data_IF_681374806992
#
_entry.id   IF_681374806992
#
_cell.length_a   1.000
_cell.length_b   1.000
_cell.length_c   1.000
_cell.angle_alpha   90.00
_cell.angle_beta   90.00
_cell.angle_gamma   90.00
#
_symmetry.space_group_name_H-M   'P 1'
#
loop_
_entity.id
_entity.type
_entity.pdbx_description
1 polymer ?
#
# COMPACT_ATOMS: atom_id res chain seq x y z
N UNK A 1 -21.88 8.92 -35.84
CA UNK A 1 -22.01 7.30 -35.73
C UNK A 1 -22.66 6.67 -35.08
N UNK A 2 -23.55 5.99 -35.71
CA UNK A 2 -24.52 4.79 -35.17
C UNK A 2 -23.94 3.79 -34.72
N UNK A 3 -24.78 2.59 -34.52
CA UNK A 3 -24.07 1.66 -33.96
C UNK A 3 -23.18 0.97 -34.94
N UNK A 4 -24.19 0.54 -36.10
CA UNK A 4 -23.25 -0.47 -37.47
C UNK A 4 -22.14 0.55 -37.89
N UNK A 5 -21.93 1.87 -37.58
CA UNK A 5 -21.29 2.39 -38.47
C UNK A 5 -19.46 2.62 -37.41
N UNK A 6 -20.19 2.49 -35.86
CA UNK A 6 -19.38 2.45 -35.19
C UNK A 6 -18.80 1.10 -35.25
N UNK A 7 -19.36 -0.41 -35.28
CA UNK A 7 -18.57 -1.52 -35.68
C UNK A 7 -18.28 -1.49 -36.95
N UNK A 8 -18.70 -1.32 -38.07
CA UNK A 8 -17.86 -1.09 -39.16
C UNK A 8 -16.33 -0.60 -38.88
N UNK A 9 -16.42 0.80 -38.31
CA UNK A 9 -15.11 1.42 -37.89
C UNK A 9 -13.90 0.52 -37.46
N UNK A 10 -14.71 0.12 -36.43
CA UNK A 10 -13.88 -0.64 -35.87
C UNK A 10 -13.25 -1.75 -36.07
N UNK A 11 -14.03 -2.46 -36.64
CA UNK A 11 -13.28 -3.70 -37.72
C UNK A 11 -12.70 -3.59 -39.02
N UNK A 12 -12.31 -2.36 -39.39
CA UNK A 12 -11.82 -1.69 -40.59
C UNK A 12 -10.50 -1.37 -40.64
N UNK A 13 -10.58 -1.09 -39.07
CA UNK A 13 -9.27 -0.40 -38.56
C UNK A 13 -8.16 -0.56 -38.84
N UNK A 14 -6.84 -0.62 -39.16
CA UNK A 14 -5.52 -0.67 -40.01
C UNK A 14 -4.46 0.29 -39.43
N UNK A 15 -3.66 -0.10 -38.86
CA UNK A 15 -2.74 1.14 -39.09
C UNK A 15 -1.85 1.54 -40.02
N UNK A 16 -2.26 0.29 -41.15
CA UNK A 16 -1.60 0.89 -42.82
C UNK A 16 -2.37 2.10 -43.37
N UNK A 17 -3.88 2.20 -42.96
CA UNK A 17 -4.63 3.40 -43.32
C UNK A 17 -4.82 4.53 -42.72
N UNK A 18 -3.62 4.59 -41.65
CA UNK A 18 -3.64 5.81 -41.11
C UNK A 18 -2.60 6.47 -42.11
N UNK A 19 -2.31 7.73 -41.65
CA UNK A 19 -2.06 8.78 -42.30
C UNK A 19 -0.28 8.69 -42.63
N UNK A 20 0.24 8.38 -41.70
CA UNK A 20 1.89 8.05 -41.98
C UNK A 20 1.85 6.72 -42.12
N UNK A 21 1.40 5.74 -42.25
CA UNK A 21 1.47 3.97 -42.58
C UNK A 21 1.37 3.53 -40.94
N UNK A 22 1.80 2.34 -41.04
CA UNK A 22 1.88 1.71 -40.07
C UNK A 22 3.33 2.07 -39.22
N UNK A 23 4.17 2.86 -39.09
CA UNK A 23 5.29 3.48 -38.50
C UNK A 23 5.77 1.82 -37.87
N UNK A 24 5.53 0.76 -38.17
CA UNK A 24 5.93 -0.65 -37.62
C UNK A 24 5.34 -0.95 -36.46
N UNK A 25 3.79 -0.21 -36.39
CA UNK A 25 3.19 -0.26 -35.51
C UNK A 25 1.84 -1.90 -36.24
N UNK A 26 1.78 -2.59 -35.55
CA UNK A 26 0.98 -3.80 -35.58
C UNK A 26 -1.20 -4.28 -35.39
N UNK A 27 -0.67 -3.84 -33.89
CA UNK A 27 -1.62 -3.98 -33.01
C UNK A 27 -1.98 -2.82 -31.85
N UNK A 28 -3.32 -2.65 -31.70
CA UNK A 28 -3.24 -1.74 -30.21
C UNK A 28 -3.72 -2.66 -29.21
N UNK A 29 -2.58 -2.50 -27.93
CA UNK A 29 -2.87 -3.06 -27.15
C UNK A 29 -3.52 -2.23 -25.87
N UNK A 30 -4.98 -2.59 -25.93
CA UNK A 30 -5.67 -1.99 -24.46
C UNK A 30 -5.48 -2.61 -23.56
N UNK A 31 -4.56 -1.84 -22.48
CA UNK A 31 -4.09 -2.42 -21.20
C UNK A 31 -5.04 -2.01 -20.23
N UNK A 32 -5.74 -3.06 -19.65
CA UNK A 32 -6.64 -2.34 -18.36
C UNK A 32 -5.68 -2.59 -17.10
N UNK A 33 -5.76 -1.97 -16.24
CA UNK A 33 -4.88 -1.58 -15.39
C UNK A 33 -6.19 -1.15 -13.93
N UNK A 34 -5.32 -1.62 -12.53
CA UNK A 34 -6.65 -1.04 -11.50
C UNK A 34 -6.40 -1.72 -10.93
N UNK A 35 -7.26 -1.66 -9.36
CA UNK A 35 -7.11 -2.30 -8.14
C UNK A 35 -7.77 -3.95 -8.51
N UNK A 36 -7.98 -4.76 -7.77
CA UNK A 36 -8.14 -6.39 -7.59
C UNK A 36 -9.83 -6.07 -7.29
N UNK A 37 -11.08 -6.50 -7.87
CA UNK A 37 -12.56 -6.15 -8.05
C UNK A 37 -13.23 -5.31 -8.86
N UNK A 38 -12.40 -4.11 -9.19
CA UNK A 38 -12.91 -3.36 -10.10
C UNK A 38 -13.48 -3.83 -11.28
N UNK A 39 -13.74 -4.76 -11.96
CA UNK A 39 -14.50 -5.36 -12.96
C UNK A 39 -14.11 -4.67 -14.38
N UNK A 40 -12.25 -5.06 -14.12
CA UNK A 40 -11.64 -5.49 -15.35
C UNK A 40 -11.90 -6.85 -16.39
N UNK A 41 -11.87 -7.74 -15.64
CA UNK A 41 -12.69 -9.00 -16.39
C UNK A 41 -13.60 -8.76 -17.32
N UNK A 42 -14.97 -8.37 -15.93
CA UNK A 42 -16.26 -7.85 -16.10
C UNK A 42 -16.66 -6.93 -17.90
N UNK A 43 -15.92 -6.26 -17.64
CA UNK A 43 -15.70 -4.75 -18.46
C UNK A 43 -14.85 -5.77 -20.17
N UNK A 44 -13.81 -6.58 -19.92
CA UNK A 44 -13.58 -7.23 -21.21
C UNK A 44 -15.12 -8.38 -21.85
N UNK A 45 -15.69 -9.40 -20.69
CA UNK A 45 -16.29 -10.10 -21.23
C UNK A 45 -17.82 -9.34 -22.12
N UNK A 46 -18.11 -7.46 -21.06
CA UNK A 46 -18.69 -6.52 -21.63
C UNK A 46 -18.39 -6.32 -23.01
N UNK A 47 -17.14 -6.21 -23.44
CA UNK A 47 -16.50 -5.72 -24.72
C UNK A 47 -17.00 -6.49 -25.99
N UNK A 48 -16.11 -8.08 -25.44
CA UNK A 48 -16.15 -9.04 -26.41
C UNK A 48 -17.93 -9.32 -26.43
N UNK A 49 -18.65 -9.29 -25.35
CA UNK A 49 -20.04 -9.45 -25.63
C UNK A 49 -21.05 -8.63 -26.85
N UNK A 50 -20.42 -7.44 -26.65
CA UNK A 50 -21.17 -6.44 -27.82
C UNK A 50 -20.53 -6.19 -29.12
N UNK A 51 -18.88 -6.54 -28.93
CA UNK A 51 -18.29 -6.59 -30.34
C UNK A 51 -19.09 -8.13 -31.38
N UNK A 52 -19.03 -9.43 -30.66
CA UNK A 52 -19.14 -10.51 -31.37
C UNK A 52 -20.63 -10.42 -31.48
N UNK A 53 -21.43 -9.75 -31.01
CA UNK A 53 -22.73 -9.84 -30.96
C UNK A 53 -23.57 -11.02 -30.85
N UNK A 54 -23.28 -12.20 -30.19
CA UNK A 54 -22.89 -13.51 -29.97
C UNK A 54 -24.44 -13.57 -28.54
N UNK A 55 -24.33 -15.10 -28.11
CA UNK A 55 -24.57 -15.43 -26.91
C UNK A 55 -23.67 -14.83 -25.64
N UNK A 56 -24.33 -14.52 -24.48
CA UNK A 56 -22.98 -13.91 -23.33
C UNK A 56 -22.15 -14.99 -22.75
N UNK A 57 -21.36 -14.76 -22.45
CA UNK A 57 -20.11 -16.19 -22.16
C UNK A 57 -19.44 -14.95 -21.11
N UNK A 58 -18.65 -15.89 -20.11
CA UNK A 58 -17.70 -15.35 -19.57
C UNK A 58 -15.81 -15.63 -19.74
N UNK A 59 -15.94 -15.02 -21.29
CA UNK A 59 -14.55 -15.31 -21.78
C UNK A 59 -13.31 -14.85 -20.61
N UNK A 60 -13.10 -13.93 -20.02
CA UNK A 60 -12.41 -13.56 -18.71
C UNK A 60 -13.13 -14.10 -17.55
N UNK A 61 -12.50 -14.57 -16.65
CA UNK A 61 -12.86 -14.89 -15.81
C UNK A 61 -12.96 -13.70 -14.85
N UNK A 62 -14.20 -13.49 -14.54
CA UNK A 62 -14.66 -12.34 -13.15
C UNK A 62 -14.41 -13.27 -12.13
N UNK A 63 -14.22 -12.41 -10.54
CA UNK A 63 -14.08 -12.88 -9.39
C UNK A 63 -15.64 -13.16 -9.38
N UNK A 64 -16.15 -14.25 -8.98
CA UNK A 64 -17.38 -14.35 -8.55
C UNK A 64 -17.81 -16.05 -8.70
N UNK A 65 -16.98 -16.55 -8.93
CA UNK A 65 -17.60 -18.28 -8.89
C UNK A 65 -16.37 -19.54 -8.23
N UNK A 66 -14.79 -18.67 -8.14
CA UNK A 66 -14.22 -19.33 -7.49
C UNK A 66 -12.84 -18.75 -6.74
N UNK A 67 -13.44 -17.89 -6.19
CA UNK A 67 -12.56 -16.39 -5.82
C UNK A 67 -10.95 -16.33 -6.24
N UNK A 68 -11.18 -16.55 -7.28
CA UNK A 68 -9.79 -16.69 -8.12
C UNK A 68 -9.61 -14.53 -8.35
N UNK A 69 -8.29 -14.36 -7.88
CA UNK A 69 -7.65 -12.35 -8.55
C UNK A 69 -6.88 -13.22 -10.09
N UNK A 70 -7.30 -12.54 -11.45
CA UNK A 70 -6.44 -12.46 -12.35
C UNK A 70 -4.99 -12.72 -11.56
N UNK A 71 -4.31 -13.77 -11.72
CA UNK A 71 -3.15 -13.66 -11.83
C UNK A 71 -2.15 -13.92 -13.19
N UNK A 72 -2.87 -13.99 -14.34
CA UNK A 72 -2.08 -14.12 -15.48
C UNK A 72 -2.51 -12.84 -16.30
N UNK A 73 -2.01 -12.57 -17.47
CA UNK A 73 -1.75 -11.98 -18.13
C UNK A 73 -2.58 -11.91 -19.68
N UNK A 74 -3.70 -11.85 -19.77
CA UNK A 74 -4.03 -12.79 -20.91
C UNK A 74 -4.76 -11.97 -21.97
N UNK A 75 -4.19 -12.21 -23.19
CA UNK A 75 -4.85 -11.49 -24.10
C UNK A 75 -6.31 -11.85 -24.58
N UNK A 76 -7.12 -10.63 -25.14
CA UNK A 76 -8.63 -10.93 -25.87
C UNK A 76 -8.39 -9.88 -27.26
N UNK A 77 -8.77 -11.09 -28.56
CA UNK A 77 -8.46 -10.57 -29.87
C UNK A 77 -9.88 -9.59 -30.15
N UNK A 78 -10.42 -8.63 -29.95
CA UNK A 78 -11.53 -8.28 -30.62
C UNK A 78 -11.47 -8.37 -32.75
N UNK A 79 -10.28 -8.09 -33.05
CA UNK A 79 -9.86 -7.96 -34.46
C UNK A 79 -8.12 -8.06 -34.37
N UNK A 80 -7.49 -8.51 -35.60
CA UNK A 80 -6.06 -9.02 -36.14
C UNK A 80 -5.23 -6.97 -35.73
N UNK A 81 -6.12 -5.81 -35.28
CA UNK A 81 -5.43 -4.85 -35.36
C UNK A 81 -5.84 -4.22 -33.44
N UNK A 82 -7.09 -4.93 -32.81
CA UNK A 82 -7.54 -4.34 -31.80
C UNK A 82 -7.18 -5.86 -30.65
N UNK A 83 -6.60 -5.47 -29.76
CA UNK A 83 -6.50 -6.67 -28.30
C UNK A 83 -6.79 -6.05 -27.10
N UNK A 84 -7.81 -6.12 -26.06
CA UNK A 84 -7.92 -6.38 -25.11
C UNK A 84 -6.98 -6.95 -24.04
N UNK A 85 -6.37 -6.47 -23.39
CA UNK A 85 -5.17 -7.29 -22.28
C UNK A 85 -5.95 -6.98 -20.81
N UNK A 86 -6.30 -8.25 -20.05
CA UNK A 86 -6.60 -8.46 -19.00
C UNK A 86 -5.19 -8.98 -17.97
N UNK A 87 -4.93 -7.21 -17.16
CA UNK A 87 -3.72 -7.60 -16.19
C UNK A 87 -3.91 -7.77 -15.51
N UNK A 88 -3.26 -8.44 -14.41
CA UNK A 88 -3.29 -8.71 -13.45
C UNK A 88 -3.18 -7.26 -12.50
N UNK A 89 -4.42 -7.31 -11.39
CA UNK A 89 -4.76 -6.17 -10.73
C UNK A 89 -4.06 -6.30 -9.92
N UNK A 90 -3.36 -5.03 -8.93
CA UNK A 90 -3.34 -4.59 -7.60
C UNK A 90 -3.88 -4.36 -6.75
N UNK A 91 -3.86 -5.07 -4.90
CA UNK A 91 -4.11 -4.80 -3.94
C UNK A 91 -4.22 -3.32 -3.23
N UNK A 92 -3.29 -2.55 -3.76
CA UNK A 92 -2.95 -1.12 -3.12
C UNK A 92 -2.13 -0.80 -4.37
N UNK A 93 -2.54 0.70 -3.97
CA UNK A 93 -1.22 1.41 -4.81
C UNK A 93 -0.26 2.17 -4.62
N UNK A 94 0.46 0.90 -3.67
CA UNK A 94 1.56 0.67 -2.63
C UNK A 94 3.14 0.89 -3.52
N UNK A 95 4.22 1.61 -3.45
CA UNK A 95 5.34 1.54 -4.51
C UNK A 95 5.69 0.16 -5.19
N UNK A 96 5.59 -0.93 -4.38
CA UNK A 96 6.13 -2.34 -4.96
C UNK A 96 5.13 -2.64 -6.16
N UNK A 97 3.95 -2.88 -5.81
CA UNK A 97 3.22 -3.02 -7.02
C UNK A 97 2.86 -2.45 -8.08
N UNK A 98 2.98 -1.05 -7.93
CA UNK A 98 3.08 -0.09 -9.04
C UNK A 98 4.17 -0.41 -9.88
N UNK A 99 5.41 -0.84 -9.52
CA UNK A 99 6.53 -1.36 -10.54
C UNK A 99 6.14 -2.75 -11.28
N UNK A 100 5.17 -3.67 -11.02
CA UNK A 100 4.64 -4.44 -11.43
C UNK A 100 3.35 -4.24 -12.58
N UNK A 101 2.56 -3.25 -12.37
CA UNK A 101 2.04 -2.76 -13.41
C UNK A 101 2.25 -1.65 -14.31
N UNK A 102 3.47 -1.20 -14.04
CA UNK A 102 4.19 -0.36 -14.73
C UNK A 102 5.06 -1.24 -16.27
N UNK A 103 5.05 -2.76 -15.84
CA UNK A 103 6.00 -3.65 -16.32
C UNK A 103 4.64 -4.31 -17.26
N UNK A 104 3.97 -4.45 -16.48
CA UNK A 104 2.66 -4.96 -17.97
C UNK A 104 2.19 -3.90 -18.66
N UNK A 105 1.70 -2.22 -18.21
CA UNK A 105 1.65 -1.33 -18.74
C UNK A 105 2.71 -1.11 -20.04
N UNK A 106 3.69 -1.07 -19.81
CA UNK A 106 4.59 -0.89 -20.69
C UNK A 106 4.91 -2.10 -21.53
N UNK A 107 4.23 -3.46 -21.76
CA UNK A 107 4.66 -3.81 -22.48
C UNK A 107 5.88 -5.07 -22.05
N UNK A 108 6.62 -4.74 -21.31
CA UNK A 108 7.72 -5.52 -20.72
C UNK A 108 7.93 -6.78 -20.43
N UNK A 109 6.15 -7.21 -20.27
CA UNK A 109 6.27 -8.75 -19.65
C UNK A 109 5.35 -9.64 -20.44
N UNK A 110 5.61 -10.74 -20.82
CA UNK A 110 4.64 -11.51 -22.35
C UNK A 110 3.57 -11.23 -21.52
N UNK A 111 2.46 -11.22 -23.12
CA UNK A 111 1.21 -11.79 -22.75
C UNK A 111 0.61 -13.33 -23.15
N UNK A 112 -0.42 -13.86 -21.98
CA UNK A 112 -0.67 -15.31 -22.00
C UNK A 112 0.49 -15.74 -20.86
N UNK A 113 0.54 -15.29 -20.26
CA UNK A 113 1.72 -15.75 -19.11
C UNK A 113 1.66 -15.54 -18.01
N UNK A 114 1.62 -16.27 -16.82
CA UNK A 114 1.62 -15.93 -15.19
C UNK A 114 2.07 -14.56 -14.90
N UNK A 115 1.53 -13.73 -14.28
CA UNK A 115 2.31 -12.50 -13.34
C UNK A 115 2.41 -12.74 -11.98
N UNK A 116 3.30 -12.85 -11.56
CA UNK A 116 3.70 -13.35 -9.99
C UNK A 116 4.25 -11.91 -9.92
N UNK A 117 3.95 -11.56 -8.34
CA UNK A 117 4.28 -10.32 -7.94
C UNK A 117 5.62 -10.35 -7.43
N UNK A 118 6.84 -9.10 -8.40
CA UNK A 118 8.42 -9.61 -8.01
C UNK A 118 8.93 -8.02 -7.14
N UNK A 119 9.63 -7.86 -6.75
CA UNK A 119 10.25 -6.71 -6.23
C UNK A 119 11.51 -6.82 -6.74
N UNK A 120 12.09 -5.24 -6.67
CA UNK A 120 13.43 -4.93 -6.90
C UNK A 120 14.59 -6.12 -8.06
N UNK A 121 14.98 -6.11 -7.48
CA UNK A 121 16.14 -7.07 -8.82
C UNK A 121 15.07 -8.67 -9.42
N UNK A 122 14.29 -8.89 -8.60
CA UNK A 122 13.26 -9.98 -9.44
C UNK A 122 12.25 -9.55 -10.54
N UNK A 123 11.65 -8.58 -10.49
CA UNK A 123 11.43 -7.82 -11.39
C UNK A 123 12.17 -7.61 -12.64
N UNK A 124 13.12 -6.33 -12.93
CA UNK A 124 14.26 -6.58 -13.21
C UNK A 124 14.51 -7.66 -14.48
N UNK A 125 14.68 -9.16 -13.65
CA UNK A 125 15.36 -10.05 -14.10
C UNK A 125 14.15 -10.71 -14.95
N UNK A 126 13.20 -10.71 -14.61
CA UNK A 126 11.69 -10.90 -15.31
C UNK A 126 11.72 -10.64 -16.33
N UNK A 127 12.15 -8.90 -16.33
CA UNK A 127 12.04 -8.43 -17.77
C UNK A 127 13.34 -8.52 -18.86
N UNK A 128 14.34 -8.72 -18.56
CA UNK A 128 14.90 -9.31 -19.41
C UNK A 128 14.61 -10.27 -20.06
N UNK A 129 14.31 -11.73 -18.92
CA UNK A 129 14.27 -12.75 -19.58
C UNK A 129 13.23 -12.60 -20.72
N UNK A 130 12.33 -11.58 -20.25
CA UNK A 130 11.10 -11.24 -21.29
C UNK A 130 11.06 -10.84 -22.58
N UNK A 131 12.73 -9.92 -22.69
CA UNK A 131 13.16 -9.08 -23.71
C UNK A 131 12.85 -9.66 -25.19
N UNK A 132 13.01 -11.04 -25.33
CA UNK A 132 12.98 -12.12 -26.36
C UNK A 132 11.46 -12.15 -26.80
N UNK A 133 10.73 -12.20 -25.93
CA UNK A 133 9.07 -12.41 -26.08
C UNK A 133 8.24 -11.63 -26.01
N UNK A 134 8.24 -10.52 -25.84
CA UNK A 134 7.86 -9.08 -25.92
C UNK A 134 7.68 -8.67 -27.66
N UNK A 135 6.57 -8.18 -28.20
CA UNK A 135 6.82 -7.64 -29.16
C UNK A 135 6.87 -6.03 -29.30
N UNK A 136 7.51 -5.74 -30.33
CA UNK A 136 7.39 -4.35 -30.14
C UNK A 136 6.57 -3.26 -30.84
N UNK A 137 6.33 -4.11 -31.91
CA UNK A 137 5.15 -3.93 -32.82
C UNK A 137 4.08 -3.24 -32.27
N UNK A 138 3.79 -3.51 -30.66
CA UNK A 138 2.52 -3.42 -30.31
C UNK A 138 2.04 -1.79 -29.24
N UNK A 139 0.91 -0.97 -30.21
CA UNK A 139 0.75 0.50 -29.68
C UNK A 139 0.12 -0.38 -28.23
N UNK A 140 0.63 0.77 -27.36
CA UNK A 140 0.30 0.56 -25.82
C UNK A 140 -0.73 1.56 -25.74
N UNK A 141 -2.12 1.00 -25.30
CA UNK A 141 -3.01 2.19 -24.45
C UNK A 141 -3.33 1.92 -23.12
N UNK A 142 -3.35 2.51 -22.39
CA UNK A 142 -3.57 2.63 -20.95
C UNK A 142 -5.31 2.50 -20.63
N UNK A 143 -5.65 1.84 -19.83
CA UNK A 143 -7.25 2.02 -19.34
C UNK A 143 -6.98 1.79 -17.97
N UNK A 144 -7.49 2.78 -17.28
CA UNK A 144 -7.84 2.48 -15.54
C UNK A 144 -9.10 2.06 -15.61
N UNK A 145 -9.35 1.16 -14.82
CA UNK A 145 -10.62 0.62 -14.25
C UNK A 145 -10.87 0.35 -13.29
N UNK A 146 -12.27 1.47 -12.66
CA UNK A 146 -12.31 2.04 -11.17
C UNK A 146 -14.09 0.90 -11.17
N UNK A 147 -14.18 1.05 -9.58
CA UNK A 147 -15.58 0.37 -9.31
C UNK A 147 -16.18 1.75 -8.45
N UNK A 148 -17.23 1.79 -9.22
CA UNK A 148 -17.99 3.46 -8.46
C UNK A 148 -18.71 3.06 -7.09
N UNK A 149 -18.50 1.43 -6.64
CA UNK A 149 -18.96 1.05 -5.76
C UNK A 149 -17.57 1.20 -4.30
N UNK A 150 -17.05 1.69 -4.42
CA UNK A 150 -15.71 1.73 -4.28
C UNK A 150 -15.23 3.41 -4.06
N UNK A 151 -15.86 4.40 -2.55
CA UNK A 151 -15.44 5.13 -2.52
C UNK A 151 -13.87 5.89 -2.68
N UNK A 152 -13.35 6.84 -2.91
CA UNK A 152 -12.13 7.05 -3.10
C UNK A 152 -11.97 7.93 -2.02
N UNK A 153 -10.61 7.62 -0.83
CA UNK A 153 -10.32 8.70 -0.04
C UNK A 153 -9.49 9.62 -0.46
N UNK A 154 -9.40 10.36 0.26
CA UNK A 154 -8.50 11.83 0.00
C UNK A 154 -6.91 10.96 -0.07
N UNK A 155 -6.55 10.30 0.96
CA UNK A 155 -5.16 9.55 0.72
C UNK A 155 -5.22 9.23 -0.70
N UNK A 156 -6.16 8.12 -1.05
CA UNK A 156 -6.31 7.58 -2.38
C UNK A 156 -6.06 8.43 -3.35
N UNK A 157 -6.71 9.59 -3.12
CA UNK A 157 -6.69 10.54 -4.21
C UNK A 157 -5.08 10.77 -5.11
N UNK A 158 -4.52 11.00 -3.96
CA UNK A 158 -2.98 11.10 -4.33
C UNK A 158 -2.06 10.13 -5.36
N UNK A 159 -2.69 9.04 -4.77
CA UNK A 159 -1.78 7.43 -4.97
C UNK A 159 -2.41 7.38 -6.54
N UNK A 160 -3.83 7.75 -6.54
CA UNK A 160 -4.01 7.41 -7.72
C UNK A 160 -3.78 8.57 -9.01
N UNK A 161 -3.49 9.92 -8.58
CA UNK A 161 -2.73 11.18 -9.54
C UNK A 161 -1.53 10.53 -9.78
N UNK A 162 -0.88 10.20 -8.96
CA UNK A 162 0.50 9.06 -8.63
C UNK A 162 0.67 8.33 -10.16
N UNK A 163 -0.42 7.26 -9.86
CA UNK A 163 -0.46 6.21 -10.92
C UNK A 163 -1.01 6.63 -12.46
N UNK A 164 -1.63 7.34 -12.43
CA UNK A 164 -1.90 7.74 -13.36
C UNK A 164 -1.36 8.63 -14.54
N UNK A 165 -0.68 9.80 -13.58
CA UNK A 165 0.92 10.39 -14.34
C UNK A 165 1.87 9.70 -14.84
N UNK A 166 2.10 8.52 -13.75
CA UNK A 166 3.57 7.49 -14.40
C UNK A 166 2.52 6.33 -14.89
N UNK A 167 1.48 6.28 -15.40
CA UNK A 167 0.94 5.52 -16.90
C UNK A 167 1.09 6.25 -18.23
N UNK A 168 0.60 7.24 -18.04
CA UNK A 168 0.63 8.88 -18.93
C UNK A 168 2.59 8.95 -19.33
N UNK A 169 3.23 8.98 -18.50
CA UNK A 169 4.75 9.08 -18.71
C UNK A 169 5.21 8.21 -19.53
N UNK A 170 4.67 6.79 -18.96
CA UNK A 170 5.61 5.57 -19.12
C UNK A 170 4.88 4.77 -20.94
N UNK A 171 3.70 5.37 -21.26
CA UNK A 171 3.18 4.80 -22.40
C UNK A 171 3.02 6.52 -23.46
N UNK A 172 3.02 7.29 -22.95
CA UNK A 172 3.09 8.73 -23.60
C UNK A 172 1.10 9.39 -24.02
N UNK A 173 0.67 8.32 -23.36
CA UNK A 173 -0.37 8.06 -23.82
C UNK A 173 -1.30 8.40 -22.54
N UNK A 174 -2.45 9.73 -22.39
CA UNK A 174 -3.45 10.06 -21.33
C UNK A 174 -4.10 8.40 -21.09
N UNK A 175 -4.51 8.22 -20.11
CA UNK A 175 -5.13 6.82 -19.90
C UNK A 175 -6.92 7.27 -19.69
N UNK A 176 -7.41 6.48 -20.70
CA UNK A 176 -9.16 6.51 -20.46
C UNK A 176 -9.22 5.98 -18.92
N UNK A 177 -9.93 6.44 -18.26
CA UNK A 177 -10.90 5.77 -17.13
C UNK A 177 -12.24 5.13 -17.55
N UNK A 178 -12.63 3.80 -17.07
CA UNK A 178 -13.71 3.33 -16.96
C UNK A 178 -14.24 2.51 -15.39
N UNK A 179 -15.34 3.68 -15.62
CA UNK A 179 -16.00 3.51 -14.15
C UNK A 179 -16.96 2.13 -14.04
N UNK A 180 -16.80 1.40 -13.58
CA UNK A 180 -17.67 -0.13 -13.52
C UNK A 180 -19.03 0.23 -12.15
N UNK A 181 -19.55 -0.80 -12.49
CA UNK A 181 -20.54 -0.86 -11.76
C UNK A 181 -21.32 0.46 -11.16
N UNK A 182 -21.67 1.29 -12.52
CA UNK A 182 -22.37 2.88 -12.65
C UNK A 182 -23.65 3.27 -11.52
N UNK A 183 -24.41 2.30 -11.56
CA UNK A 183 -25.58 2.01 -10.70
C UNK A 183 -25.24 2.31 -9.57
N UNK A 184 -24.45 1.25 -8.60
CA UNK A 184 -23.90 1.20 -6.99
C UNK A 184 -23.19 2.08 -6.62
N UNK A 185 -23.01 3.50 -6.77
CA UNK A 185 -22.71 4.27 -6.11
C UNK A 185 -22.97 5.69 -6.21
N UNK A 186 -21.78 6.85 -5.82
CA UNK A 186 -21.90 8.01 -6.64
C UNK A 186 -21.75 8.22 -7.89
N UNK A 187 -22.18 8.57 -8.86
CA UNK A 187 -21.02 7.92 -9.98
C UNK A 187 -20.46 9.84 -10.33
N UNK A 188 -21.68 10.43 -9.89
CA UNK A 188 -21.31 11.90 -10.36
C UNK A 188 -20.12 12.30 -9.41
N UNK A 189 -19.74 11.65 -7.78
CA UNK A 189 -19.01 12.71 -7.47
C UNK A 189 -17.68 11.87 -7.67
N UNK A 190 -17.60 9.90 -8.35
CA UNK A 190 -16.60 9.66 -8.62
C UNK A 190 -16.44 10.29 -9.91
N UNK A 191 -16.66 10.46 -11.53
CA UNK A 191 -16.05 11.04 -12.27
C UNK A 191 -16.06 12.75 -12.20
N UNK A 192 -16.54 13.52 -11.04
CA UNK A 192 -15.70 14.83 -10.40
C UNK A 192 -14.55 14.58 -9.39
N UNK A 193 -14.29 13.58 -8.77
CA UNK A 193 -12.71 13.57 -8.12
C UNK A 193 -12.18 12.98 -10.00
N UNK A 194 -12.24 12.04 -10.62
CA UNK A 194 -11.09 11.79 -11.79
C UNK A 194 -10.98 13.35 -12.51
N UNK A 195 -12.15 14.08 -13.12
CA UNK A 195 -11.54 14.89 -13.78
C UNK A 195 -10.94 16.06 -12.87
N UNK A 196 -11.12 15.91 -11.44
CA UNK A 196 -10.12 17.28 -10.64
C UNK A 196 -8.77 16.29 -10.72
N UNK A 197 -8.69 15.44 -11.09
CA UNK A 197 -6.95 14.08 -11.40
C UNK A 197 -6.83 14.79 -13.14
N UNK A 198 -7.19 15.21 -13.68
CA UNK A 198 -6.59 15.78 -14.81
C UNK A 198 -7.77 14.63 -16.03
N UNK A 199 -8.38 13.77 -16.20
CA UNK A 199 -8.81 12.55 -16.44
C UNK A 199 -9.90 13.61 -17.28
N UNK A 200 -9.73 13.88 -18.98
CA UNK A 200 -10.85 14.08 -19.41
C UNK A 200 -11.66 13.33 -20.19
N UNK A 201 -11.16 11.95 -20.60
CA UNK A 201 -12.04 10.57 -21.01
C UNK A 201 -12.84 10.21 -20.05
N UNK A 202 -13.49 9.86 -19.40
CA UNK A 202 -14.26 8.72 -18.67
C UNK A 202 -15.62 8.08 -19.43
N UNK A 203 -15.23 6.85 -18.87
CA UNK A 203 -17.23 5.78 -19.45
C UNK A 203 -16.97 5.08 -18.45
N UNK A 204 -18.23 5.30 -18.67
CA UNK A 204 -19.16 4.66 -17.26
C UNK A 204 -19.96 3.64 -17.48
N UNK A 205 -19.73 2.38 -16.80
CA UNK A 205 -20.62 1.15 -17.50
C UNK A 205 -21.22 0.76 -16.41
N UNK A 206 -22.32 -0.48 -16.73
CA UNK A 206 -22.79 -1.25 -16.03
C UNK A 206 -22.86 -2.65 -17.00
N UNK A 207 -21.45 -2.93 -16.32
CA UNK A 207 -21.61 -4.26 -17.34
C UNK A 207 -22.02 -5.83 -17.37
N UNK A 208 -22.14 -6.26 -18.66
CA UNK A 208 -22.93 -7.36 -18.68
C UNK A 208 -22.31 -8.70 -17.66
N UNK A 209 -23.37 -9.62 -17.18
CA UNK A 209 -22.93 -10.92 -16.26
C UNK A 209 -23.70 -12.02 -16.96
N UNK A 210 -23.30 -12.99 -16.42
CA UNK A 210 -24.32 -13.95 -16.39
C UNK A 210 -25.38 -13.94 -16.06
N UNK A 211 -25.80 -13.00 -15.06
CA UNK A 211 -26.91 -12.71 -14.44
C UNK A 211 -27.98 -11.53 -15.37
N UNK A 212 -27.06 -10.75 -15.25
CA UNK A 212 -27.90 -9.34 -16.08
C UNK A 212 -26.90 -9.04 -17.52
N UNK A 213 -27.15 -10.31 -18.79
CA UNK A 213 -26.80 -10.11 -20.23
C UNK A 213 -28.01 -9.46 -21.24
N UNK A 214 -29.09 -8.59 -20.41
CA UNK A 214 -29.98 -7.98 -21.52
C UNK A 214 -29.79 -7.21 -22.88
N UNK A 215 -29.23 -7.84 -24.08
CA UNK A 215 -29.07 -6.51 -24.80
C UNK A 215 -29.61 -5.23 -24.98
N UNK A 216 -28.88 -4.05 -24.50
CA UNK A 216 -29.75 -2.71 -24.22
C UNK A 216 -29.12 -1.83 -25.41
N UNK A 217 -29.83 -1.26 -26.35
CA UNK A 217 -29.04 -0.17 -27.35
C UNK A 217 -27.67 0.90 -26.69
N UNK A 218 -28.37 1.22 -25.64
CA UNK A 218 -27.59 1.99 -24.97
C UNK A 218 -26.37 1.72 -24.29
N UNK A 219 -26.34 0.35 -23.72
CA UNK A 219 -25.18 -0.14 -23.04
C UNK A 219 -23.99 -0.89 -24.46
N UNK A 220 -24.86 -0.99 -25.43
CA UNK A 220 -23.66 -1.31 -26.81
C UNK A 220 -23.24 0.07 -27.40
N UNK A 221 -24.16 1.00 -27.37
CA UNK A 221 -23.76 2.12 -28.28
C UNK A 221 -22.36 2.68 -27.30
N UNK A 222 -22.83 2.75 -25.55
CA UNK A 222 -21.48 2.94 -25.00
C UNK A 222 -19.54 1.80 -25.42
N UNK A 223 -20.07 0.78 -25.17
CA UNK A 223 -19.00 0.04 -25.78
C UNK A 223 -18.16 0.28 -27.09
N UNK A 224 -19.42 0.58 -28.08
CA UNK A 224 -19.03 0.76 -29.18
C UNK A 224 -18.01 2.12 -29.51
N UNK A 225 -18.72 3.43 -28.93
CA UNK A 225 -17.93 4.67 -28.67
C UNK A 225 -16.28 4.73 -27.93
N UNK A 226 -16.37 3.74 -26.84
CA UNK A 226 -15.15 3.29 -26.00
C UNK A 226 -14.39 2.85 -26.94
N UNK A 227 -14.84 1.97 -28.02
CA UNK A 227 -13.64 1.14 -28.91
C UNK A 227 -13.11 2.59 -29.92
N UNK A 228 -14.24 3.14 -30.49
CA UNK A 228 -13.68 4.29 -31.45
C UNK A 228 -13.19 5.14 -31.10
N UNK A 229 -13.29 5.58 -29.41
CA UNK A 229 -12.36 6.45 -29.16
C UNK A 229 -10.96 6.43 -28.65
N UNK A 230 -10.77 4.88 -28.13
CA UNK A 230 -9.16 4.50 -28.65
C UNK A 230 -8.73 4.28 -29.76
N UNK A 231 -9.21 3.90 -31.30
CA UNK A 231 -8.94 4.19 -32.22
C UNK A 231 -8.60 5.76 -32.82
N UNK A 232 -9.19 6.24 -32.86
CA UNK A 232 -9.32 7.85 -32.84
C UNK A 232 -8.06 8.45 -32.56
N UNK A 233 -7.93 8.18 -30.95
CA UNK A 233 -6.79 8.89 -29.99
C UNK A 233 -5.54 8.43 -30.70
N UNK A 234 -5.40 6.78 -30.73
CA UNK A 234 -4.78 6.25 -31.33
C UNK A 234 -4.30 7.06 -33.18
N UNK A 235 -5.31 6.95 -33.62
CA UNK A 235 -4.67 7.44 -35.27
C UNK A 235 -4.14 8.78 -35.11
N UNK A 236 -4.81 9.66 -34.29
CA UNK A 236 -4.38 10.89 -34.00
C UNK A 236 -2.65 10.77 -33.55
N UNK A 237 -2.29 9.85 -32.89
CA UNK A 237 -0.82 9.80 -32.21
C UNK A 237 -0.04 9.79 -33.47
N UNK A 238 -0.38 8.66 -34.22
CA UNK A 238 0.29 7.67 -34.93
C UNK A 238 0.46 9.16 -36.70
N UNK A 239 -0.11 10.07 -36.41
CA UNK A 239 0.27 11.27 -37.28
C UNK A 239 1.41 11.73 -36.84
N UNK A 240 1.82 11.69 -35.96
CA UNK A 240 3.49 11.83 -35.73
C UNK A 240 4.43 11.05 -35.66
N UNK A 241 5.60 11.48 -36.38
CA UNK A 241 6.62 10.37 -36.52
C UNK A 241 6.78 9.51 -34.82
N UNK A 242 6.84 8.10 -35.28
CA UNK A 242 7.06 7.11 -33.82
C UNK A 242 7.37 6.13 -34.12
N UNK A 243 8.66 5.52 -33.51
CA UNK A 243 9.38 4.17 -33.37
C UNK A 243 9.39 3.20 -32.31
N UNK A 244 8.38 2.49 -32.40
CA UNK A 244 7.86 1.26 -31.72
C UNK A 244 9.43 1.23 -30.59
N UNK A 245 10.39 0.42 -31.39
CA UNK A 245 11.62 0.03 -30.75
C UNK A 245 12.27 1.26 -29.67
N UNK A 246 12.29 2.42 -30.19
CA UNK A 246 12.83 3.61 -29.02
C UNK A 246 11.65 3.69 -27.84
N UNK A 247 10.36 3.82 -28.34
CA UNK A 247 9.22 3.40 -27.20
C UNK A 247 9.38 2.57 -26.33
N UNK A 248 9.75 1.39 -26.57
CA UNK A 248 9.64 0.44 -25.94
C UNK A 248 10.98 0.94 -25.06
N UNK A 249 12.28 1.10 -25.54
CA UNK A 249 13.31 0.92 -24.67
C UNK A 249 12.98 2.00 -23.53
N UNK A 250 12.59 3.88 -23.82
CA UNK A 250 12.21 4.31 -23.12
C UNK A 250 11.02 3.64 -22.11
N UNK A 251 10.22 3.06 -22.18
CA UNK A 251 9.10 2.41 -21.61
C UNK A 251 10.13 1.47 -20.26
N UNK A 252 11.09 0.73 -21.52
CA UNK A 252 12.13 -0.13 -19.70
C UNK A 252 12.85 0.83 -19.13
N UNK A 253 13.22 1.77 -19.30
CA UNK A 253 14.37 2.59 -18.97
C UNK A 253 13.61 3.35 -18.06
N UNK A 254 11.95 3.67 -18.64
CA UNK A 254 10.94 3.99 -16.93
C UNK A 254 11.12 3.26 -16.14
N UNK A 255 10.42 2.01 -16.67
CA UNK A 255 10.29 1.09 -15.11
C UNK A 255 11.42 1.19 -14.26
N UNK A 256 12.93 0.54 -15.25
CA UNK A 256 13.97 0.74 -14.21
C UNK A 256 14.30 1.35 -13.26
N UNK A 257 14.30 2.25 -13.79
CA UNK A 257 14.40 3.85 -12.78
C UNK A 257 13.27 3.77 -11.58
N UNK A 258 11.59 3.65 -12.11
CA UNK A 258 10.98 3.51 -10.78
C UNK A 258 11.38 2.09 -9.89
N UNK A 259 11.63 1.42 -11.00
CA UNK A 259 12.13 0.00 -9.14
C UNK A 259 13.49 0.75 -8.54
N UNK A 260 14.43 0.83 -9.19
CA UNK A 260 15.56 1.65 -8.01
C UNK A 260 15.21 2.84 -7.15
N UNK A 261 14.75 3.49 -7.23
CA UNK A 261 13.53 4.31 -6.91
C UNK A 261 12.75 3.88 -5.53
N UNK A 262 12.03 2.78 -6.13
CA UNK A 262 11.42 1.73 -4.75
C UNK A 262 12.52 1.38 -4.03
N UNK A 263 13.26 0.83 -4.73
CA UNK A 263 14.49 0.09 -3.63
C UNK A 263 15.17 0.96 -2.86
N UNK A 264 15.56 2.18 -2.91
CA UNK A 264 16.05 2.80 -2.55
C UNK A 264 15.32 3.64 -1.46
N UNK A 265 13.93 4.01 -1.18
CA UNK A 265 13.23 4.07 -0.61
C UNK A 265 12.72 3.33 0.82
N UNK A 266 12.88 1.84 0.00
CA UNK A 266 12.78 0.80 1.29
C UNK A 266 13.76 0.57 1.70
N UNK A 267 14.70 0.41 1.51
CA UNK A 267 16.03 0.80 2.49
C UNK A 267 16.20 2.14 3.41
N UNK A 268 16.00 3.35 2.51
CA UNK A 268 15.83 4.24 3.99
C UNK A 268 14.31 3.87 5.11
N UNK A 269 13.77 3.35 4.63
CA UNK A 269 12.56 3.09 5.42
C UNK A 269 13.11 2.34 6.48
N UNK A 270 13.74 1.19 6.16
CA UNK A 270 14.32 0.15 7.39
C UNK A 270 15.31 0.61 7.97
N UNK A 271 16.01 1.56 7.82
CA UNK A 271 17.18 2.34 8.45
C UNK A 271 16.54 3.26 9.31
N UNK A 272 15.23 4.05 9.00
CA UNK A 272 14.97 4.70 10.09
C UNK A 272 14.24 4.14 11.47
N UNK A 273 13.62 2.73 10.98
CA UNK A 273 12.66 1.42 11.52
C UNK A 273 13.80 1.03 12.36
N UNK A 274 14.77 0.75 12.02
CA UNK A 274 16.16 0.14 13.14
C UNK A 274 16.28 1.89 13.57
N UNK A 275 16.69 3.06 13.07
CA UNK A 275 17.13 3.61 14.33
C UNK A 275 15.83 4.24 15.61
N UNK A 276 14.79 3.99 15.16
CA UNK A 276 13.61 3.56 15.80
C UNK A 276 13.94 3.19 17.04
N UNK A 277 13.77 2.06 16.29
CA UNK A 277 14.07 0.73 17.94
C UNK A 277 15.07 0.78 18.37
N UNK A 278 16.11 1.23 18.26
CA UNK A 278 17.38 1.38 18.67
C UNK A 278 17.44 2.13 19.88
N UNK A 279 16.69 3.58 19.28
CA UNK A 279 16.33 4.45 20.45
C UNK A 279 15.39 4.22 21.29
N UNK A 280 14.02 3.35 21.20
CA UNK A 280 13.74 2.57 22.11
C UNK A 280 13.89 2.02 23.08
N UNK A 281 15.18 1.11 22.66
CA UNK A 281 15.30 -0.03 23.79
C UNK A 281 16.37 0.72 24.27
N UNK A 282 17.02 1.88 23.64
CA UNK A 282 18.13 2.37 24.65
C UNK A 282 17.26 3.48 26.00
N UNK A 283 16.11 4.06 25.55
CA UNK A 283 15.11 4.66 26.46
C UNK A 283 14.50 3.76 28.06
N UNK A 284 14.41 2.38 26.72
CA UNK A 284 13.93 1.48 27.93
C UNK A 284 15.15 1.06 28.59
N UNK A 285 16.04 0.97 28.55
CA UNK A 285 17.63 0.84 29.41
C UNK A 285 17.78 1.81 30.49
N UNK A 286 17.44 2.99 29.99
CA UNK A 286 17.88 3.96 30.72
C UNK A 286 16.61 3.79 32.17
N UNK A 287 15.54 3.44 31.82
CA UNK A 287 14.00 4.05 32.87
C UNK A 287 14.52 2.86 33.40
N UNK A 288 15.13 1.82 33.02
CA UNK A 288 15.62 0.69 34.19
C UNK A 288 16.39 0.90 34.94
N UNK A 289 17.55 1.61 34.44
CA UNK A 289 18.67 2.13 34.83
C UNK A 289 18.15 2.62 36.59
N UNK A 290 17.53 3.88 35.79
CA UNK A 290 16.67 4.87 37.02
C UNK A 290 16.46 4.19 38.12
N UNK A 291 15.58 3.13 38.01
CA UNK A 291 14.21 2.60 38.63
C UNK A 291 15.53 1.51 39.96
N UNK A 292 16.43 1.22 39.11
CA UNK A 292 17.36 0.68 40.16
C UNK A 292 18.19 1.39 40.74
N UNK A 293 18.50 2.30 40.03
CA UNK A 293 19.09 3.49 41.11
C UNK A 293 18.19 3.78 42.36
N UNK A 294 17.07 4.28 41.75
CA UNK A 294 15.77 4.77 43.13
C UNK A 294 15.81 3.82 43.88
N UNK A 295 15.57 2.67 43.93
CA UNK A 295 15.74 1.40 44.31
C UNK A 295 16.93 1.34 45.59
N UNK A 296 18.09 1.04 45.35
CA UNK A 296 19.01 1.27 45.72
C UNK A 296 19.52 2.18 46.56
N UNK A 297 18.95 3.48 46.24
CA UNK A 297 18.95 4.72 47.19
C UNK A 297 18.02 4.61 48.47
N UNK A 298 16.54 3.90 47.97
CA UNK A 298 16.05 3.55 49.05
C UNK A 298 16.33 2.88 50.11
N UNK A 299 16.82 1.89 49.76
CA UNK A 299 17.25 0.63 50.57
C UNK A 299 18.89 1.18 51.33
N UNK A 300 19.37 1.79 50.52
CA UNK A 300 20.66 2.74 51.56
C UNK A 300 20.30 3.70 52.50
N UNK A 301 19.21 4.80 52.29
CA UNK A 301 18.31 5.08 53.28
C UNK A 301 17.71 4.52 54.17
N UNK A 302 17.03 3.69 54.06
CA UNK A 302 16.45 2.16 55.46
C UNK A 302 17.62 1.75 56.09
N UNK A 303 18.71 1.44 55.71
CA UNK A 303 19.77 0.79 56.04
C UNK A 303 20.06 1.66 57.14
N UNK A 304 20.30 3.06 56.56
CA UNK A 304 20.65 4.15 57.41
C UNK A 304 20.11 4.53 58.87
N UNK A 305 18.57 4.70 58.21
CA UNK A 305 17.47 5.44 59.17
C UNK A 305 17.63 4.04 60.20
N UNK A 306 17.71 3.07 60.25
CA UNK A 306 17.86 1.33 60.98
C UNK A 306 19.09 1.84 61.74
N UNK A 307 20.30 2.01 61.27
CA UNK A 307 21.52 2.45 61.46
C UNK A 307 21.29 3.27 63.09
N UNK A 308 20.64 4.39 62.52
CA UNK A 308 20.43 5.47 63.34
C UNK A 308 19.24 5.21 64.52
N UNK A 309 18.13 4.21 63.76
CA UNK A 309 17.54 3.92 65.35
C UNK A 309 18.14 2.84 66.42
N UNK A 310 18.88 1.93 65.96
CA UNK A 310 19.71 1.27 66.72
C UNK A 310 20.79 1.76 67.73
N UNK A 311 21.56 3.01 66.97
CA UNK A 311 22.15 4.08 67.63
C UNK A 311 21.29 4.62 69.01
N UNK A 312 19.92 5.01 68.74
CA UNK A 312 19.71 5.85 69.53
C UNK A 312 18.82 5.06 70.54
N UNK A 313 18.51 3.61 70.34
CA UNK A 313 18.19 2.42 71.27
C UNK A 313 19.52 2.38 72.15
N UNK A 314 20.64 2.32 71.95
CA UNK A 314 21.41 1.76 72.91
C UNK A 314 21.99 2.90 73.44
N UNK A 315 22.15 4.28 73.28
CA UNK A 315 22.02 5.47 73.91
C UNK A 315 20.72 5.78 75.08
N UNK A 316 19.64 4.97 74.54
CA UNK A 316 19.04 5.43 75.65
C UNK A 316 18.79 4.16 76.76
N UNK A 317 19.41 3.06 76.13
CA UNK A 317 19.44 2.05 77.15
C UNK A 317 21.07 1.74 78.03
N UNK A 318 21.89 2.95 77.85
CA UNK A 318 23.29 3.31 78.45
C UNK A 318 22.63 4.51 79.44
N UNK A 319 21.65 5.47 79.24
CA UNK A 319 20.93 6.44 80.00
C UNK A 319 20.10 5.60 80.90
N UNK A 320 19.55 4.62 80.66
CA UNK A 320 18.70 4.10 81.99
C UNK A 320 19.52 3.38 82.51
N UNK A 321 20.60 2.94 82.38
CA UNK A 321 21.07 2.05 83.07
C UNK A 321 22.07 2.86 84.04
N UNK A 322 22.63 3.61 83.68
CA UNK A 322 23.42 4.96 84.46
C UNK A 322 22.26 5.50 85.65
N UNK A 323 21.11 6.02 85.23
CA UNK A 323 20.32 5.99 86.15
C UNK A 323 20.04 5.04 87.37
N UNK A 324 19.49 3.74 86.87
CA UNK A 324 19.48 2.84 87.68
C UNK A 324 20.92 2.60 88.75
N UNK A 325 21.60 2.71 87.98
CA UNK A 325 22.86 2.70 89.07
C UNK A 325 23.14 3.61 90.39
N UNK A 326 22.59 4.83 89.46
CA UNK A 326 22.69 6.10 90.46
C UNK A 326 21.63 6.28 91.36
N UNK A 327 20.35 5.74 91.22
CA UNK A 327 19.21 4.90 91.83
C UNK A 327 19.51 4.31 93.20
N UNK A 328 20.55 3.17 92.60
CA UNK A 328 20.63 2.07 93.69
C UNK A 328 21.65 2.48 94.65
N UNK A 329 22.75 3.63 94.20
CA UNK A 329 23.62 3.93 95.03
C UNK A 329 22.87 5.04 95.76
N UNK A 330 22.10 5.64 95.34
CA UNK A 330 21.19 6.48 96.44
C UNK A 330 20.62 5.78 97.13
N UNK A 331 19.94 4.76 96.63
CA UNK A 331 19.15 3.65 98.07
C UNK A 331 20.17 3.27 98.90
N UNK A 332 21.69 3.14 98.43
CA UNK A 332 22.29 2.41 99.02
C UNK A 332 22.90 3.98 100.25
N UNK A 333 23.07 4.81 99.78
CA UNK A 333 23.74 6.15 100.75
C UNK A 333 22.69 6.33 101.41
N UNK A 334 21.37 6.24 101.31
CA UNK A 334 19.96 6.20 102.30
C UNK A 334 19.61 5.12 103.41
N UNK A 335 20.02 3.75 103.01
CA UNK A 335 20.81 2.74 103.94
C UNK A 335 21.57 3.07 105.22
N UNK A 336 22.42 3.39 104.43
CA UNK A 336 23.60 3.94 104.88
C UNK A 336 23.27 4.72 106.09
N UNK A 337 22.51 5.95 106.03
CA UNK A 337 22.43 6.96 106.79
C UNK A 337 20.93 6.68 107.75
N UNK A 338 20.73 5.49 107.46
CA UNK A 338 19.73 5.02 108.69
C UNK A 338 19.71 3.96 109.49
N UNK A 339 20.89 3.31 108.99
CA UNK A 339 21.85 2.39 109.76
C UNK A 339 23.06 3.30 110.74
N UNK A 340 23.10 4.79 109.90
CA UNK A 340 23.95 5.29 111.39
C UNK A 340 23.13 5.95 112.10
N UNK A 341 22.04 6.56 111.70
CA UNK A 341 21.42 7.36 112.80
C UNK A 341 20.05 5.72 113.97
N UNK A 342 19.74 4.82 113.34
CA UNK A 342 19.51 3.58 113.98
C UNK A 342 20.86 3.28 115.01
N UNK A 343 22.58 3.43 114.91
CA UNK A 343 23.56 3.20 115.43
C UNK A 343 23.73 4.41 116.81
N UNK A 344 23.09 5.63 116.16
CA UNK A 344 23.37 6.62 116.80
C UNK A 344 21.86 6.51 118.17
N UNK A 345 21.36 6.08 117.83
CA UNK A 345 19.72 6.05 118.65
C UNK A 345 19.55 4.74 119.44
N UNK A 346 20.49 3.31 119.63
CA UNK A 346 20.66 2.87 120.19
C UNK A 346 22.37 2.86 120.83
N UNK A 347 22.69 4.22 120.89
CA UNK A 347 23.96 4.29 121.62
C UNK A 347 23.65 5.16 122.99
N UNK A 348 22.53 5.86 122.81
CA UNK A 348 22.08 7.03 123.72
C UNK A 348 21.14 5.77 125.26
N UNK A 349 21.42 4.83 125.43
CA UNK A 349 21.03 3.93 126.65
C UNK A 349 22.31 3.05 127.13
#
# INVERSE_FOLDING_TARGET
MDSDEMRHFTKNFSFDKCKKGNQGFNRILIQLFGLLGNGKSSFINTCIYVWKDCEFENWAKARGEDGGSTTDRIPYELTENLTLVDNRGCRTLEDKESGVIFAQLGNLLPIDTRVEWGEGFGLTEKMVRAEKLVKTSDFVFPVFVHSVRKGITKEERGELEALLNSAMTLTGVVPIVVLTHKTAGSLTETEGIFRDLGVERIFSFENYTSEDHMKTRGKHEEVLKFLCEVIKDVQFRVEQPRDPSEEMKTRRKFVLKYIHECDIKEQQRKVESKKALDQSLQEKRHKQQEEEMKKQRQKEQREQEEEFRRHQQELQWERDRDRARQEEEMRAQKERQEKKKKKKFLGLF
#
